data_IF_198100413112
#
_entry.id   IF_198100413112
#
_cell.length_a   1.000
_cell.length_b   1.000
_cell.length_c   1.000
_cell.angle_alpha   90.00
_cell.angle_beta   90.00
_cell.angle_gamma   90.00
#
_symmetry.space_group_name_H-M   'P 1'
#
loop_
_entity.id
_entity.type
_entity.pdbx_description
1 polymer ?
#
# COMPACT_ATOMS: atom_id res chain seq x y z
N UNK A 1 8.76 6.86 18.38
CA UNK A 1 7.56 5.50 17.69
C UNK A 1 8.36 4.64 17.58
N UNK A 2 7.36 3.56 17.02
CA UNK A 2 7.92 2.34 16.97
C UNK A 2 7.70 2.20 15.04
N UNK A 3 8.69 2.04 14.59
CA UNK A 3 9.06 1.90 12.91
C UNK A 3 8.80 0.30 12.75
N UNK A 4 7.77 0.12 12.45
CA UNK A 4 7.61 -1.83 12.23
C UNK A 4 8.29 -1.95 11.05
N UNK A 5 9.03 -2.85 10.30
CA UNK A 5 9.13 -3.30 9.34
C UNK A 5 8.18 -4.15 8.58
N UNK A 6 7.21 -5.18 9.06
CA UNK A 6 6.11 -5.47 8.42
C UNK A 6 5.29 -5.03 9.48
N UNK A 7 3.66 -5.19 9.33
CA UNK A 7 2.91 -4.62 9.79
C UNK A 7 1.20 -5.96 9.37
N UNK A 8 1.03 -6.77 10.29
CA UNK A 8 -0.27 -7.28 10.14
C UNK A 8 -1.65 -6.90 10.73
N UNK A 9 -2.59 -6.37 9.71
CA UNK A 9 -3.56 -6.37 10.29
C UNK A 9 -5.09 -6.61 9.78
N UNK A 10 -6.12 -6.65 10.45
CA UNK A 10 -7.13 -7.07 9.60
C UNK A 10 -7.92 -5.98 8.49
N UNK A 11 -8.86 -6.87 7.69
CA UNK A 11 -8.93 -5.86 6.82
C UNK A 11 -9.40 -4.74 7.37
N UNK A 12 -10.55 -4.51 8.14
CA UNK A 12 -11.08 -2.88 8.58
C UNK A 12 -10.28 -2.29 9.29
N UNK A 13 -9.23 -2.16 9.48
CA UNK A 13 -7.74 -1.38 9.59
C UNK A 13 -7.59 -0.89 8.67
N UNK A 14 -7.56 -1.78 7.74
CA UNK A 14 -6.80 -1.28 6.37
C UNK A 14 -8.24 -0.48 5.43
N UNK A 15 -9.35 -0.59 5.15
CA UNK A 15 -10.15 0.22 5.26
C UNK A 15 -10.48 1.57 6.14
N UNK A 16 -10.40 1.67 7.60
CA UNK A 16 -10.28 2.79 7.76
C UNK A 16 -8.99 3.76 7.26
N UNK A 17 -8.33 3.00 7.47
CA UNK A 17 -6.59 3.52 6.68
C UNK A 17 -7.06 4.05 5.61
N UNK A 18 -6.98 3.91 4.85
CA UNK A 18 -8.02 4.31 3.57
C UNK A 18 -8.60 5.57 3.66
N UNK A 19 -9.98 5.54 4.40
CA UNK A 19 -10.86 6.68 4.54
C UNK A 19 -10.19 7.59 5.23
N UNK A 20 -9.08 7.18 6.29
CA UNK A 20 -8.47 8.48 6.83
C UNK A 20 -7.81 8.69 5.90
N UNK A 21 -6.90 8.94 4.78
CA UNK A 21 -5.88 8.90 3.87
C UNK A 21 -6.45 9.71 2.70
N UNK A 22 -8.06 9.32 2.25
CA UNK A 22 -8.63 9.64 1.33
C UNK A 22 -9.01 11.10 1.99
N UNK A 23 -9.72 11.40 3.51
CA UNK A 23 -9.83 12.59 3.90
C UNK A 23 -9.34 13.47 4.28
N UNK A 24 -8.04 13.38 4.28
CA UNK A 24 -6.24 14.22 4.39
C UNK A 24 -6.64 14.61 2.81
N UNK A 25 -6.34 13.33 1.75
CA UNK A 25 -6.47 14.17 0.01
C UNK A 25 -7.71 15.07 -0.42
N UNK A 26 -8.74 15.01 0.44
CA UNK A 26 -9.82 16.10 0.40
C UNK A 26 -9.64 17.36 1.09
N UNK A 27 -8.89 17.33 2.07
CA UNK A 27 -8.62 18.27 2.59
C UNK A 27 -7.06 19.32 1.86
N UNK A 28 -6.63 18.49 1.07
CA UNK A 28 -5.23 19.28 0.61
C UNK A 28 -6.27 19.70 -1.22
N UNK A 29 -6.19 20.82 -1.06
CA UNK A 29 -6.39 21.51 -2.48
C UNK A 29 -5.53 21.41 -3.96
N UNK A 30 -5.73 21.94 -4.50
CA UNK A 30 -4.87 22.44 -6.15
C UNK A 30 -3.88 21.64 -6.44
N UNK A 31 -2.49 22.17 -6.38
CA UNK A 31 -1.35 21.52 -6.96
C UNK A 31 -1.19 20.66 -6.45
N UNK A 32 -0.80 20.66 -5.28
CA UNK A 32 -0.48 19.51 -4.60
C UNK A 32 -1.57 18.00 -4.85
N UNK A 33 -2.70 17.56 -4.50
CA UNK A 33 -4.01 17.27 -4.90
C UNK A 33 -3.59 16.38 -6.37
N UNK A 34 -2.88 17.36 -7.02
CA UNK A 34 -2.15 16.78 -8.71
C UNK A 34 -1.16 15.79 -8.66
N UNK A 35 -0.11 16.73 -7.84
CA UNK A 35 1.23 16.02 -7.59
C UNK A 35 0.11 14.54 -7.10
N UNK A 36 -0.45 14.12 -5.93
CA UNK A 36 -0.68 12.90 -5.70
C UNK A 36 -1.71 11.94 -6.24
N UNK A 37 -2.25 12.67 -7.37
CA UNK A 37 -3.08 11.82 -8.26
C UNK A 37 -1.73 11.37 -8.79
N UNK A 38 -0.85 11.68 -9.83
CA UNK A 38 0.32 11.56 -10.41
C UNK A 38 0.87 10.40 -9.55
N UNK A 39 1.22 10.43 -8.49
CA UNK A 39 2.51 9.72 -7.60
C UNK A 39 1.26 8.42 -7.31
N UNK A 40 0.48 8.49 -7.52
CA UNK A 40 -0.42 7.15 -7.61
C UNK A 40 -1.07 6.55 -8.59
N UNK A 41 -0.47 7.16 -10.05
CA UNK A 41 -0.24 6.67 -11.07
C UNK A 41 0.53 5.97 -11.26
N UNK A 42 1.82 6.79 -10.57
CA UNK A 42 3.17 6.26 -11.07
C UNK A 42 3.36 5.23 -9.96
N UNK A 43 3.02 4.77 -8.52
CA UNK A 43 3.31 3.84 -7.82
C UNK A 43 2.24 2.96 -8.13
N UNK A 44 1.25 2.85 -8.56
CA UNK A 44 0.76 2.16 -9.80
C UNK A 44 0.92 1.21 -10.62
N UNK A 45 1.80 1.75 -11.83
CA UNK A 45 2.48 1.41 -12.65
C UNK A 45 4.10 0.71 -12.15
N UNK A 46 4.38 1.23 -11.23
CA UNK A 46 5.52 0.88 -10.56
C UNK A 46 5.32 -0.49 -9.92
N UNK A 47 4.17 -1.18 -9.02
CA UNK A 47 3.87 -2.30 -8.81
C UNK A 47 3.38 -3.10 -9.68
N UNK A 48 2.86 -2.54 -10.59
CA UNK A 48 2.30 -3.61 -12.54
C UNK A 48 3.67 -4.00 -13.00
N UNK A 49 4.99 -3.31 -13.08
CA UNK A 49 6.07 -3.48 -13.73
C UNK A 49 6.50 -4.52 -12.87
N UNK A 50 6.74 -4.90 -11.22
CA UNK A 50 7.52 -5.51 -10.38
C UNK A 50 6.77 -6.57 -10.49
N UNK A 51 5.14 -6.96 -10.83
CA UNK A 51 4.07 -7.98 -10.57
C UNK A 51 5.01 -9.20 -12.33
N UNK A 52 5.28 -7.45 -13.31
CA UNK A 52 5.20 -8.42 -14.31
C UNK A 52 6.87 -9.00 -14.19
N UNK A 53 7.11 -9.12 -13.53
CA UNK A 53 9.13 -9.50 -13.48
C UNK A 53 9.70 -8.18 -14.77
N UNK A 54 8.96 -6.97 -14.77
CA UNK A 54 9.66 -5.72 -15.73
C UNK A 54 9.89 -4.80 -15.18
N UNK A 55 11.56 -4.57 -15.34
CA UNK A 55 13.04 -3.61 -13.86
C UNK A 55 12.47 -2.36 -14.89
N UNK A 56 11.78 -2.21 -15.49
CA UNK A 56 11.62 -0.72 -16.04
C UNK A 56 11.27 0.28 -14.91
N UNK A 57 12.12 1.18 -14.92
CA UNK A 57 11.99 2.42 -13.87
C UNK A 57 10.73 3.41 -14.50
N UNK A 58 9.67 3.70 -13.59
CA UNK A 58 8.70 4.25 -13.96
C UNK A 58 9.09 6.00 -14.00
N UNK A 59 8.81 6.63 -15.12
CA UNK A 59 9.25 7.80 -15.14
C UNK A 59 8.40 9.37 -14.04
N UNK A 60 9.26 9.62 -13.05
CA UNK A 60 8.52 10.62 -11.68
C UNK A 60 8.98 9.49 -10.48
N UNK A 61 8.52 8.53 -10.86
CA UNK A 61 8.59 7.79 -9.43
C UNK A 61 9.51 8.40 -8.22
N UNK A 62 11.06 8.50 -8.77
CA UNK A 62 11.82 9.23 -7.48
C UNK A 62 11.55 10.45 -7.05
N UNK A 63 10.32 11.26 -7.94
CA UNK A 63 9.75 12.43 -7.52
C UNK A 63 8.57 12.15 -6.55
N UNK A 64 8.00 11.42 -6.84
CA UNK A 64 6.51 11.08 -6.58
C UNK A 64 6.70 10.04 -5.13
N UNK A 65 7.92 9.45 -4.85
CA UNK A 65 8.37 9.06 -3.58
C UNK A 65 8.99 9.92 -2.68
N UNK A 66 9.59 10.53 -3.30
CA UNK A 66 10.30 11.89 -2.57
C UNK A 66 9.27 12.59 -1.74
N UNK A 67 8.92 13.21 -2.39
CA UNK A 67 7.32 13.99 -2.31
C UNK A 67 5.87 13.36 -1.71
N UNK A 68 5.78 12.35 -2.04
CA UNK A 68 4.35 11.48 -1.50
C UNK A 68 4.62 10.77 -0.25
N UNK A 69 5.18 9.71 -1.05
CA UNK A 69 5.51 8.46 -0.91
C UNK A 69 6.48 7.99 0.61
N UNK A 70 7.55 9.13 0.69
CA UNK A 70 8.23 9.45 1.89
C UNK A 70 7.71 9.89 3.04
N UNK A 71 6.90 11.16 2.82
CA UNK A 71 6.18 11.64 3.87
C UNK A 71 4.91 10.87 4.47
N UNK A 72 3.99 10.15 3.65
CA UNK A 72 3.14 9.86 3.64
C UNK A 72 3.59 8.56 4.67
N UNK A 73 4.66 7.82 4.68
CA UNK A 73 5.17 6.63 5.72
C UNK A 73 5.57 7.20 6.78
N UNK A 74 6.54 8.57 6.62
CA UNK A 74 7.23 8.74 8.08
C UNK A 74 6.42 9.15 8.84
N UNK A 75 5.06 9.96 8.19
CA UNK A 75 3.72 10.17 8.56
C UNK A 75 2.86 9.05 9.70
N UNK A 76 3.20 8.12 9.06
CA UNK A 76 2.34 6.78 9.59
C UNK A 76 3.62 5.60 10.59
N UNK A 77 4.88 5.91 10.94
CA UNK A 77 5.36 5.16 11.42
C UNK A 77 5.99 4.04 10.34
N UNK A 78 5.41 4.14 8.99
CA UNK A 78 5.87 3.05 8.05
C UNK A 78 7.15 3.31 7.09
N UNK A 79 7.48 4.37 7.14
CA UNK A 79 9.31 4.15 6.80
C UNK A 79 9.84 3.15 6.59
N UNK A 80 10.02 2.58 7.59
CA UNK A 80 10.62 1.09 7.45
C UNK A 80 9.82 -0.28 7.23
N UNK A 81 8.83 -0.07 6.82
CA UNK A 81 7.66 -0.77 6.65
C UNK A 81 8.13 -1.51 5.22
N UNK A 82 8.65 -2.99 4.54
CA UNK A 82 8.62 -3.50 3.87
C UNK A 82 7.74 -3.98 3.32
N UNK A 83 6.74 -4.68 4.34
CA UNK A 83 5.40 -5.80 3.67
C UNK A 83 4.24 -5.53 4.66
N UNK A 84 3.30 -5.07 4.38
CA UNK A 84 2.03 -5.23 4.66
C UNK A 84 0.87 -6.43 4.47
N UNK A 85 0.76 -7.41 5.62
CA UNK A 85 0.17 -8.41 5.17
C UNK A 85 -1.59 -8.22 5.94
N UNK A 86 -2.41 -8.82 5.60
CA UNK A 86 -3.88 -8.28 5.78
C UNK A 86 -4.41 -9.96 5.35
N UNK A 87 -5.50 -10.64 6.54
CA UNK A 87 -6.14 -11.33 6.84
C UNK A 87 -7.18 -11.21 7.61
N UNK A 88 -7.60 -12.59 7.71
CA UNK A 88 -8.79 -12.66 8.32
C UNK A 88 -10.12 -12.33 7.73
N UNK A 89 -10.58 -11.73 6.72
CA UNK A 89 -11.45 -11.55 6.07
C UNK A 89 -11.17 -11.41 4.78
N UNK A 90 -11.97 -11.18 3.68
CA UNK A 90 -11.82 -10.99 2.21
C UNK A 90 -12.01 -9.31 1.95
N UNK A 91 -10.96 -8.94 1.40
CA UNK A 91 -10.66 -7.90 0.92
C UNK A 91 -10.49 -7.03 0.04
N UNK A 92 -11.58 -6.06 -0.40
CA UNK A 92 -11.64 -5.95 -1.24
C UNK A 92 -10.91 -4.72 -2.28
N UNK A 93 -10.97 -5.56 -3.39
CA UNK A 93 -10.06 -5.24 -4.82
C UNK A 93 -9.48 -3.28 -4.56
N UNK A 94 -10.58 -2.46 -3.79
CA UNK A 94 -10.62 -0.86 -4.14
C UNK A 94 -9.60 -0.61 -3.26
N UNK A 95 -9.27 -1.37 -2.19
CA UNK A 95 -8.55 -1.48 -1.06
C UNK A 95 -7.00 -1.70 -1.29
N UNK A 96 -6.95 -2.79 -1.58
CA UNK A 96 -5.49 -3.49 -2.41
C UNK A 96 -5.02 -1.98 -3.56
N UNK A 97 -5.98 -1.66 -4.62
CA UNK A 97 -5.63 -1.16 -5.36
C UNK A 97 -5.19 0.40 -4.95
N UNK A 98 -5.70 0.61 -3.70
CA UNK A 98 -5.13 1.89 -3.09
C UNK A 98 -3.80 1.70 -2.39
N UNK A 99 -3.46 0.83 -2.14
CA UNK A 99 -2.15 0.89 -1.09
C UNK A 99 -0.89 0.18 -2.32
N UNK A 100 -1.61 -0.39 -3.54
CA UNK A 100 -0.62 -0.28 -4.48
C UNK A 100 -0.36 1.15 -5.03
N UNK A 101 -1.25 2.01 -5.12
CA UNK A 101 -0.53 3.42 -5.49
C UNK A 101 -0.07 3.95 -5.12
N UNK A 102 0.23 3.64 -3.45
CA UNK A 102 1.43 4.40 -2.35
C UNK A 102 2.75 3.31 -2.54
N UNK A 103 2.67 2.54 -3.26
CA UNK A 103 4.27 1.44 -3.26
C UNK A 103 3.82 1.08 -1.94
N UNK A 104 2.92 0.36 -1.92
CA UNK A 104 2.43 -0.22 -0.92
C UNK A 104 2.06 -1.90 -0.78
N UNK A 105 3.33 -3.09 -0.89
CA UNK A 105 2.83 -3.98 -1.50
C UNK A 105 1.69 -4.89 0.46
N UNK A 106 0.12 -4.79 -0.24
CA UNK A 106 -0.47 -5.62 0.87
C UNK A 106 -0.86 -6.79 0.28
N UNK A 107 -0.11 -8.09 0.87
CA UNK A 107 -0.23 -9.17 1.00
C UNK A 107 -1.40 -9.42 1.93
N UNK A 108 -2.17 -10.98 1.05
CA UNK A 108 -3.48 -11.23 1.28
C UNK A 108 -3.20 -12.65 1.97
N UNK A 109 -3.18 -13.18 3.23
CA UNK A 109 -3.23 -14.14 4.56
C UNK A 109 -4.52 -14.62 4.53
N UNK A 110 -4.51 -15.92 3.97
CA UNK A 110 -5.94 -16.70 4.45
C UNK A 110 -5.50 -17.30 5.74
N UNK A 111 -6.50 -18.05 6.51
CA UNK A 111 -6.04 -18.66 7.47
C UNK A 111 -7.14 -18.39 8.04
N UNK A 112 -7.21 -19.91 9.15
CA UNK A 112 -8.72 -19.94 10.74
C UNK A 112 -8.01 -20.44 11.65
N UNK A 113 -8.10 -20.72 12.68
CA UNK A 113 -7.94 -21.06 13.67
C UNK A 113 -7.26 -22.67 13.56
N UNK A 114 -8.54 -23.22 12.83
CA UNK A 114 -8.78 -24.47 12.57
C UNK A 114 -7.46 -24.70 11.92
N UNK A 115 -6.73 -24.40 11.69
CA UNK A 115 -5.73 -24.10 10.17
C UNK A 115 -4.34 -23.97 10.22
N UNK A 116 -4.32 -23.41 12.41
CA UNK A 116 -2.62 -23.05 12.82
C UNK A 116 -2.69 -21.52 12.27
N UNK A 117 -3.73 -21.04 11.91
CA UNK A 117 -4.09 -19.27 11.84
C UNK A 117 -3.86 -19.07 10.56
N UNK A 118 -2.72 -19.37 9.76
CA UNK A 118 -2.22 -19.06 8.49
C UNK A 118 -1.90 -19.98 7.72
N UNK A 119 -3.28 -20.90 6.63
CA UNK A 119 -3.13 -21.40 6.13
C UNK A 119 -2.12 -21.44 4.81
N UNK A 120 -2.40 -20.10 4.14
CA UNK A 120 -1.41 -19.46 2.62
C UNK A 120 -1.53 -17.92 2.54
N UNK A 121 -0.54 -17.29 1.69
CA UNK A 121 -0.10 -15.88 2.06
C UNK A 121 0.21 -15.78 0.23
N UNK A 122 -0.02 -14.87 -0.06
CA UNK A 122 -0.14 -14.19 -1.84
C UNK A 122 1.76 -13.96 -1.47
N UNK A 123 2.16 -13.99 -3.12
CA UNK A 123 3.40 -13.66 -2.99
C UNK A 123 3.39 -12.27 -3.77
N UNK A 124 4.41 -11.54 -3.72
CA UNK A 124 4.60 -10.01 -4.71
C UNK A 124 4.30 -10.26 -6.04
N UNK A 125 4.44 -11.76 -6.60
CA UNK A 125 4.28 -11.97 -8.23
C UNK A 125 2.82 -12.36 -8.94
N UNK A 126 2.05 -12.51 -7.47
CA UNK A 126 0.82 -13.11 -7.81
C UNK A 126 -0.44 -12.48 -7.03
N UNK A 127 -0.97 -11.22 -6.67
CA UNK A 127 -1.78 -10.61 -6.30
C UNK A 127 -3.07 -10.09 -6.33
#
# INVERSE_FOLDING_TARGET
>A
EVHPTGILAVPRVREKFKEAAETQFQSIGGVKKFIIRKAMEVGQRSQENKINRNNQSVFGYGLANRLVFKNLREKLGLDQCRFCISGGAPLPKAVTDFYAGFDIALLQLYGMSETSSVATVNTLGNR
#
